data_IF_019938365205
#
_entry.id   IF_019938365205
#
_cell.length_a   1.000
_cell.length_b   1.000
_cell.length_c   1.000
_cell.angle_alpha   90.00
_cell.angle_beta   90.00
_cell.angle_gamma   90.00
#
_symmetry.space_group_name_H-M   'P 1'
#
loop_
_entity.id
_entity.type
_entity.pdbx_description
1 polymer ?
#
# COMPACT_ATOMS: atom_id res chain seq x y z
N UNK A 1 -14.92 22.32 32.21
CA UNK A 1 -14.03 21.65 30.81
C UNK A 1 -12.42 21.66 31.43
N UNK A 2 -11.77 20.13 31.27
CA UNK A 2 -10.86 19.91 32.00
C UNK A 2 -9.71 20.29 30.45
N UNK A 3 -8.79 21.36 30.96
CA UNK A 3 -7.88 21.76 30.09
C UNK A 3 -7.26 20.47 29.24
N UNK A 4 -7.62 19.25 30.10
CA UNK A 4 -6.84 17.65 29.40
C UNK A 4 -7.40 16.58 28.90
N UNK A 5 -8.72 16.92 28.64
CA UNK A 5 -9.39 16.08 28.16
C UNK A 5 -8.74 15.37 27.17
N UNK A 6 -7.92 14.12 27.20
CA UNK A 6 -8.13 13.15 26.10
C UNK A 6 -8.92 13.64 24.69
N UNK A 7 -8.09 13.38 23.67
CA UNK A 7 -8.72 13.66 21.73
C UNK A 7 -9.75 12.34 22.20
N UNK A 8 -10.79 12.95 21.98
CA UNK A 8 -11.93 11.60 21.51
C UNK A 8 -11.11 10.53 20.42
N UNK A 9 -11.78 9.38 20.70
CA UNK A 9 -11.65 8.04 20.09
C UNK A 9 -11.37 8.21 18.20
N UNK A 10 -11.13 8.33 17.53
CA UNK A 10 -11.21 8.10 16.17
C UNK A 10 -12.40 7.58 15.41
N UNK A 11 -13.44 7.90 14.89
CA UNK A 11 -14.47 6.98 14.70
C UNK A 11 -14.40 5.96 13.51
N UNK A 12 -12.90 5.53 12.74
CA UNK A 12 -12.45 4.02 12.69
C UNK A 12 -11.24 3.93 13.03
N UNK A 13 -10.60 2.73 13.10
CA UNK A 13 -9.17 2.79 13.14
C UNK A 13 -8.25 3.78 11.51
N UNK A 14 -9.14 3.94 10.78
CA UNK A 14 -8.31 4.67 9.56
C UNK A 14 -8.19 6.08 10.44
N UNK A 15 -8.90 6.90 11.36
CA UNK A 15 -8.05 8.15 12.20
C UNK A 15 -6.79 8.08 13.09
N UNK A 16 -6.53 6.83 13.24
CA UNK A 16 -4.92 6.27 13.52
C UNK A 16 -3.91 7.01 12.69
N UNK A 17 -3.63 7.78 12.78
CA UNK A 17 -2.66 7.96 11.84
C UNK A 17 -1.35 8.48 12.05
N UNK A 18 -0.20 7.74 11.43
CA UNK A 18 0.79 7.21 11.62
C UNK A 18 2.14 7.86 10.96
N UNK A 19 3.33 8.11 11.69
CA UNK A 19 4.35 9.03 10.86
C UNK A 19 5.04 8.16 9.04
N UNK A 20 4.40 9.13 8.46
CA UNK A 20 4.53 8.95 7.03
C UNK A 20 5.93 7.87 6.98
N UNK A 21 7.14 8.46 6.83
CA UNK A 21 8.10 7.88 6.61
C UNK A 21 9.17 8.23 7.96
N UNK A 22 10.13 7.65 8.26
CA UNK A 22 11.70 8.08 9.29
C UNK A 22 11.99 9.06 8.66
N UNK A 23 11.82 9.92 7.48
CA UNK A 23 12.48 10.96 6.89
C UNK A 23 11.31 12.02 6.62
N UNK A 24 10.42 11.53 7.09
CA UNK A 24 9.05 12.69 6.82
C UNK A 24 8.14 12.65 8.15
N UNK A 25 8.08 13.64 9.09
CA UNK A 25 6.90 13.78 10.34
C UNK A 25 5.77 13.67 10.18
N UNK A 26 5.17 14.14 8.91
CA UNK A 26 3.96 13.87 8.55
C UNK A 26 2.85 12.94 8.54
N UNK A 27 2.13 12.94 9.40
CA UNK A 27 1.38 11.90 9.93
C UNK A 27 0.28 12.04 9.20
N UNK A 28 -0.22 10.46 8.43
CA UNK A 28 -1.24 10.02 7.39
C UNK A 28 -1.73 8.84 7.63
N UNK A 29 -3.01 8.23 7.46
CA UNK A 29 -3.90 7.57 7.58
C UNK A 29 -3.68 6.33 6.88
N UNK A 30 -3.75 5.09 7.76
CA UNK A 30 -2.76 3.74 7.49
C UNK A 30 -3.26 3.39 5.95
N UNK A 31 -4.16 3.99 5.45
CA UNK A 31 -5.08 3.47 3.89
C UNK A 31 -5.20 4.92 3.08
N UNK A 32 -4.10 4.79 2.22
CA UNK A 32 -4.33 5.85 1.28
C UNK A 32 -5.35 6.07 0.41
N UNK A 33 -6.31 6.82 0.07
CA UNK A 33 -7.49 6.82 -0.92
C UNK A 33 -7.31 6.97 -2.44
N UNK A 34 -6.86 6.31 -3.30
CA UNK A 34 -6.51 6.31 -4.82
C UNK A 34 -7.54 7.26 -5.53
N UNK A 35 -7.38 8.60 -6.27
CA UNK A 35 -8.47 9.50 -6.94
C UNK A 35 -8.50 9.12 -8.12
N UNK A 36 -7.17 8.10 -8.96
CA UNK A 36 -7.49 7.72 -10.34
C UNK A 36 -8.86 7.53 -11.27
N UNK A 37 -9.85 7.47 -10.36
CA UNK A 37 -11.88 6.81 -10.56
C UNK A 37 -12.49 8.55 -10.28
N UNK A 38 -11.66 9.10 -9.65
CA UNK A 38 -12.18 10.60 -9.01
C UNK A 38 -12.16 11.88 -10.47
N UNK A 39 -13.53 12.08 -10.83
CA UNK A 39 -13.25 12.90 -12.34
C UNK A 39 -14.06 11.53 -13.29
N UNK A 40 -14.39 12.94 -14.09
CA UNK A 40 -15.81 12.46 -15.09
C UNK A 40 -15.17 12.23 -16.78
N UNK A 41 -13.56 12.23 -17.31
CA UNK A 41 -12.94 12.27 -18.55
C UNK A 41 -13.15 10.86 -19.07
N UNK A 42 -12.71 10.23 -18.09
CA UNK A 42 -12.27 8.99 -18.85
C UNK A 42 -13.60 7.86 -19.26
N UNK A 43 -14.70 8.23 -19.05
CA UNK A 43 -16.10 7.26 -19.35
C UNK A 43 -15.87 6.63 -20.33
N UNK A 44 -15.54 7.46 -21.50
CA UNK A 44 -15.43 7.61 -23.09
C UNK A 44 -14.65 6.02 -23.40
N UNK A 45 -12.75 6.14 -22.79
CA UNK A 45 -11.69 4.95 -23.14
C UNK A 45 -11.94 4.29 -22.15
N UNK A 46 -13.37 3.97 -21.37
CA UNK A 46 -13.86 2.46 -20.53
C UNK A 46 -12.56 2.70 -19.03
N UNK A 47 -11.80 3.30 -18.23
CA UNK A 47 -10.58 3.42 -17.59
C UNK A 47 -11.89 3.70 -16.47
N UNK A 48 -12.75 3.96 -16.44
CA UNK A 48 -14.30 4.67 -15.36
C UNK A 48 -14.17 6.14 -14.84
N UNK A 49 -14.72 6.38 -14.53
CA UNK A 49 -15.38 7.60 -14.25
C UNK A 49 -16.37 7.60 -12.87
N UNK A 50 -16.35 9.13 -12.83
CA UNK A 50 -17.03 9.42 -11.18
C UNK A 50 -17.55 10.69 -11.56
N UNK A 51 -19.04 11.19 -11.44
CA UNK A 51 -19.31 12.56 -11.29
C UNK A 51 -18.77 12.96 -10.38
N UNK A 52 -19.49 14.29 -10.22
CA UNK A 52 -19.03 15.06 -9.07
C UNK A 52 -19.52 14.70 -7.95
N UNK A 53 -20.78 14.44 -7.58
CA UNK A 53 -21.64 14.51 -6.92
C UNK A 53 -21.06 12.88 -6.25
N UNK A 54 -20.77 11.49 -6.30
CA UNK A 54 -20.45 10.77 -6.48
C UNK A 54 -19.08 10.44 -5.93
N UNK A 55 -18.17 11.45 -6.30
CA UNK A 55 -16.63 11.52 -5.93
C UNK A 55 -17.00 12.57 -4.53
N UNK A 56 -17.82 13.30 -4.23
CA UNK A 56 -17.43 14.18 -3.53
C UNK A 56 -18.02 13.28 -1.75
N UNK A 57 -18.82 12.53 -1.89
CA UNK A 57 -19.77 11.36 -1.10
C UNK A 57 -18.37 10.41 -1.36
N UNK A 58 -17.84 10.18 -2.16
CA UNK A 58 -16.42 9.38 -1.66
C UNK A 58 -15.88 9.70 -0.76
N UNK A 59 -15.52 11.47 -0.85
CA UNK A 59 -14.55 12.12 -0.43
C UNK A 59 -14.56 12.08 0.94
N UNK A 60 -16.09 12.77 1.46
CA UNK A 60 -16.66 12.86 2.47
C UNK A 60 -16.52 11.24 3.35
N UNK A 61 -17.32 10.43 2.55
CA UNK A 61 -16.78 8.92 3.23
C UNK A 61 -15.98 8.86 4.13
N UNK A 62 -14.56 9.14 3.29
CA UNK A 62 -12.94 8.90 3.52
C UNK A 62 -12.77 9.70 4.97
N UNK A 63 -12.83 11.20 3.97
CA UNK A 63 -13.08 12.15 5.25
C UNK A 63 -13.77 11.53 6.89
N UNK A 64 -15.01 11.60 6.56
CA UNK A 64 -15.85 10.96 8.20
C UNK A 64 -14.84 9.97 8.78
N UNK A 65 -14.69 9.21 7.88
CA UNK A 65 -13.97 7.67 8.62
C UNK A 65 -12.59 7.78 9.03
N UNK A 66 -12.06 9.07 9.21
CA UNK A 66 -10.70 9.96 9.96
C UNK A 66 -9.91 9.99 8.82
N UNK A 67 -10.09 9.50 7.24
CA UNK A 67 -8.70 9.51 5.99
C UNK A 67 -8.38 10.87 5.79
N UNK A 68 -6.82 10.88 5.97
CA UNK A 68 -6.20 12.26 5.60
C UNK A 68 -5.73 12.48 4.61
N UNK A 69 -5.34 11.29 3.86
CA UNK A 69 -4.05 10.35 3.08
C UNK A 69 -4.77 10.39 1.32
N UNK A 70 -4.61 11.17 0.55
CA UNK A 70 -5.27 10.84 -1.09
C UNK A 70 -3.91 11.10 -1.91
N UNK A 71 -4.25 10.20 -2.75
CA UNK A 71 -3.39 10.13 -4.04
C UNK A 71 -4.00 10.31 -5.31
N UNK A 72 -3.08 11.36 -5.63
CA UNK A 72 -4.11 11.76 -7.04
C UNK A 72 -2.59 12.28 -7.93
N UNK A 73 -2.96 12.29 -9.42
CA UNK A 73 -2.36 12.98 -10.34
C UNK A 73 -2.46 14.03 -11.72
N UNK A 74 -1.84 15.14 -11.91
CA UNK A 74 -2.61 16.22 -13.09
C UNK A 74 -2.79 15.05 -14.39
N UNK A 75 -2.64 13.29 -14.38
CA UNK A 75 -2.66 13.34 -15.51
C UNK A 75 -4.27 12.39 -15.64
N UNK A 76 -4.85 12.58 -13.99
CA UNK A 76 -5.77 11.60 -13.88
C UNK A 76 -7.33 12.17 -14.39
N UNK A 77 -8.27 11.14 -14.80
CA UNK A 77 -9.67 12.09 -15.62
C UNK A 77 -9.01 13.14 -16.20
N UNK A 78 -8.46 13.45 -16.85
CA UNK A 78 -7.57 14.61 -17.99
C UNK A 78 -7.99 15.86 -17.16
N UNK A 79 -6.73 15.64 -15.95
CA UNK A 79 -7.47 17.02 -15.06
C UNK A 79 -7.98 16.89 -13.91
N UNK A 80 -9.35 16.51 -14.41
CA UNK A 80 -10.49 17.16 -12.96
C UNK A 80 -10.45 16.13 -11.51
N UNK A 81 -9.39 15.23 -11.51
CA UNK A 81 -9.37 14.69 -10.26
C UNK A 81 -8.56 15.38 -9.29
N UNK A 82 -7.71 16.56 -10.17
CA UNK A 82 -7.05 17.18 -9.19
C UNK A 82 -8.37 18.43 -8.95
N UNK A 83 -8.99 18.74 -10.07
CA UNK A 83 -10.03 19.91 -9.76
C UNK A 83 -11.46 20.06 -8.18
N UNK A 84 -11.69 18.51 -8.55
CA UNK A 84 -12.78 17.88 -7.85
C UNK A 84 -12.41 18.19 -6.13
N UNK A 85 -10.92 16.98 -6.40
CA UNK A 85 -10.58 16.84 -4.58
C UNK A 85 -10.04 18.83 -4.44
N UNK A 86 -9.31 19.69 -5.54
CA UNK A 86 -9.76 20.94 -4.94
C UNK A 86 -10.61 21.78 -4.38
N UNK A 87 -12.25 21.57 -5.34
CA UNK A 87 -13.33 22.27 -4.33
C UNK A 87 -13.72 21.73 -3.76
N UNK A 88 -13.48 19.94 -3.54
CA UNK A 88 -13.89 19.42 -1.87
C UNK A 88 -13.81 19.97 -0.67
N UNK A 89 -11.96 20.44 -0.91
CA UNK A 89 -11.25 20.78 -0.03
C UNK A 89 -11.68 22.16 0.39
N UNK A 90 -11.82 23.07 -0.72
CA UNK A 90 -12.14 24.30 -0.21
C UNK A 90 -13.55 24.89 0.25
N UNK A 91 -14.55 23.97 -0.14
CA UNK A 91 -15.84 24.03 -0.09
C UNK A 91 -16.09 23.34 1.43
N UNK A 92 -15.11 23.20 1.52
CA UNK A 92 -15.46 21.75 3.04
C UNK A 92 -14.45 22.63 4.18
N UNK A 93 -13.81 23.58 3.81
CA UNK A 93 -12.53 24.10 4.67
C UNK A 93 -11.43 23.58 5.49
N UNK A 94 -11.39 22.23 4.87
CA UNK A 94 -10.11 21.23 5.38
C UNK A 94 -8.94 20.79 4.70
N UNK A 95 -8.70 21.88 4.05
CA UNK A 95 -7.13 21.97 3.34
C UNK A 95 -6.17 21.34 4.01
N UNK A 96 -5.87 21.99 5.42
CA UNK A 96 -4.62 21.66 5.84
C UNK A 96 -4.81 20.50 7.30
N UNK A 97 -6.08 19.59 7.05
CA UNK A 97 -6.05 18.82 7.15
C UNK A 97 -5.67 17.50 6.66
N UNK A 98 -5.43 17.95 5.55
CA UNK A 98 -5.14 16.69 4.58
C UNK A 98 -3.48 16.81 3.68
N UNK A 99 -3.17 15.94 3.49
CA UNK A 99 -2.27 14.87 2.89
C UNK A 99 -2.70 14.59 1.39
N UNK A 100 -1.79 15.44 0.55
CA UNK A 100 -2.36 15.22 -1.07
C UNK A 100 -0.90 14.98 -1.56
N UNK A 101 -0.74 14.41 -1.72
CA UNK A 101 0.51 13.36 -2.62
C UNK A 101 -0.51 13.17 -4.60
N UNK A 102 0.58 14.19 -5.25
CA UNK A 102 0.48 14.53 -6.32
C UNK A 102 1.29 14.81 -7.48
N UNK A 103 1.28 14.63 -8.30
CA UNK A 103 2.75 14.49 -9.45
C UNK A 103 2.94 15.52 -10.07
N UNK A 104 4.42 15.91 -10.40
CA UNK A 104 4.32 17.34 -11.36
C UNK A 104 4.54 18.51 -11.15
N UNK A 105 4.35 18.65 -9.21
CA UNK A 105 4.26 20.16 -9.02
C UNK A 105 5.53 20.19 -8.38
N UNK A 106 6.79 19.13 -8.11
CA UNK A 106 8.12 19.83 -7.65
C UNK A 106 9.07 20.93 -8.29
N UNK A 107 8.85 21.30 -9.57
CA UNK A 107 9.05 22.29 -10.19
C UNK A 107 8.88 23.29 -9.79
N UNK A 108 7.54 23.50 -9.09
CA UNK A 108 6.98 24.47 -8.77
C UNK A 108 7.43 25.28 -7.50
N UNK A 109 8.12 24.36 -6.57
CA UNK A 109 8.86 24.89 -5.47
C UNK A 109 7.24 24.80 -4.30
N UNK A 110 6.15 24.40 -4.73
CA UNK A 110 5.20 24.31 -3.56
C UNK A 110 4.74 22.40 -2.76
N UNK A 111 5.89 22.37 -2.90
CA UNK A 111 6.04 20.54 -2.40
C UNK A 111 6.51 20.99 -1.28
N UNK A 112 5.95 20.31 -0.04
CA UNK A 112 6.95 19.47 1.28
C UNK A 112 7.45 18.65 1.53
N UNK A 113 7.28 17.72 0.46
CA UNK A 113 7.80 16.48 0.65
C UNK A 113 8.02 16.13 -0.77
N UNK A 114 9.10 15.22 -1.08
CA UNK A 114 9.23 14.79 -2.39
C UNK A 114 9.31 13.10 -2.32
N UNK A 115 8.17 12.50 -2.95
CA UNK A 115 7.91 11.38 -3.36
C UNK A 115 8.16 10.16 -4.69
N UNK A 116 8.94 9.36 -5.51
CA UNK A 116 9.01 8.66 -6.22
C UNK A 116 8.13 7.78 -6.71
N UNK A 117 7.57 7.82 -7.60
CA UNK A 117 6.71 6.37 -8.52
C UNK A 117 7.64 5.55 -9.68
N UNK A 118 7.31 3.80 -9.44
CA UNK A 118 7.93 3.39 -10.56
C UNK A 118 9.43 3.64 -11.52
N UNK A 119 10.12 3.44 -10.32
CA UNK A 119 11.67 4.32 -10.83
C UNK A 119 12.27 3.05 -10.05
N UNK A 120 12.97 2.72 -10.94
CA UNK A 120 14.48 1.42 -10.70
C UNK A 120 14.88 2.09 -9.32
N UNK A 121 15.31 0.67 -8.49
CA UNK A 121 15.96 0.64 -7.32
C UNK A 121 16.78 1.56 -7.27
N UNK A 122 18.40 1.14 -8.14
CA UNK A 122 19.40 2.00 -8.17
C UNK A 122 19.43 3.26 -8.38
N UNK A 123 18.47 4.10 -9.17
CA UNK A 123 18.01 5.27 -9.45
C UNK A 123 17.94 6.28 -8.18
N UNK A 124 17.26 5.37 -7.62
CA UNK A 124 16.57 5.75 -6.05
C UNK A 124 17.26 6.34 -5.36
N UNK A 125 18.21 5.24 -4.99
CA UNK A 125 19.60 5.16 -4.15
C UNK A 125 20.51 6.37 -4.27
N UNK A 126 20.57 6.30 -5.84
CA UNK A 126 21.93 7.53 -6.07
C UNK A 126 21.51 8.78 -5.87
N UNK A 127 19.94 9.03 -6.36
CA UNK A 127 19.02 10.56 -6.40
C UNK A 127 19.41 11.26 -4.70
N UNK A 128 18.61 9.72 -3.98
CA UNK A 128 18.79 10.05 -2.48
C UNK A 128 20.20 10.75 -1.82
N UNK A 129 20.85 9.85 -2.48
CA UNK A 129 22.75 9.65 -2.44
C UNK A 129 23.30 11.18 -2.16
N UNK A 130 22.65 11.19 -3.71
CA UNK A 130 23.34 12.83 -4.51
C UNK A 130 22.60 13.85 -3.59
N UNK A 131 21.03 13.73 -3.14
CA UNK A 131 20.57 14.52 -2.26
C UNK A 131 21.29 14.71 -0.73
N UNK A 132 21.59 13.78 -0.10
CA UNK A 132 22.09 14.00 1.14
C UNK A 132 23.48 14.52 1.01
N UNK A 133 24.56 14.28 -0.05
CA UNK A 133 25.93 14.99 -0.13
C UNK A 133 26.22 16.54 -0.88
N UNK A 134 24.18 17.13 -1.25
CA UNK A 134 24.22 18.52 -1.91
C UNK A 134 23.38 19.10 -0.91
N UNK A 135 23.11 18.69 0.27
CA UNK A 135 21.82 19.40 0.97
C UNK A 135 20.57 19.58 -0.07
N UNK A 136 20.25 18.67 -0.70
CA UNK A 136 18.62 18.42 -1.13
C UNK A 136 17.96 17.83 -0.26
N UNK A 137 16.57 18.01 -0.54
CA UNK A 137 15.66 17.34 -0.35
C UNK A 137 15.69 15.49 -0.66
N UNK A 138 15.76 15.07 0.34
CA UNK A 138 15.82 13.14 -0.41
C UNK A 138 14.06 12.59 -0.73
N UNK A 139 14.06 11.81 -1.61
CA UNK A 139 12.76 11.11 -1.61
C UNK A 139 12.60 10.63 -0.19
N UNK A 140 10.83 10.50 0.14
CA UNK A 140 10.67 9.96 1.47
C UNK A 140 9.54 8.77 1.39
N UNK A 141 9.08 8.99 -0.10
CA UNK A 141 8.21 8.00 0.00
C UNK A 141 7.99 7.19 -1.46
N UNK A 142 8.24 6.34 -2.01
CA UNK A 142 7.93 5.21 -2.95
C UNK A 142 7.06 4.34 -3.24
N UNK A 143 6.13 4.70 -4.35
CA UNK A 143 4.91 4.44 -4.91
C UNK A 143 5.18 3.35 -6.06
N UNK A 144 4.35 2.49 -6.11
CA UNK A 144 4.61 1.56 -7.08
C UNK A 144 3.59 -0.07 -6.76
N UNK A 145 3.96 -0.87 -7.91
CA UNK A 145 2.65 -1.58 -8.03
C UNK A 145 2.99 -3.02 -7.30
N UNK A 146 2.29 -3.12 -6.67
CA UNK A 146 2.78 -4.52 -5.49
C UNK A 146 1.16 -5.10 -5.02
N UNK A 147 1.07 -6.31 -5.36
CA UNK A 147 -0.22 -7.20 -4.37
C UNK A 147 0.07 -8.44 -4.05
N UNK A 148 -0.42 -9.27 -3.64
CA UNK A 148 -0.20 -11.17 -3.22
C UNK A 148 -0.34 -11.63 -4.51
N UNK A 149 -0.81 -11.02 -5.86
CA UNK A 149 -0.85 -11.59 -7.02
C UNK A 149 0.75 -11.48 -8.15
N UNK A 150 1.48 -10.15 -7.31
CA UNK A 150 2.08 -9.44 -7.84
C UNK A 150 3.45 -9.38 -6.95
N UNK A 151 4.62 -9.74 -7.02
CA UNK A 151 5.61 -9.82 -5.74
C UNK A 151 6.69 -9.45 -6.08
N UNK A 152 6.94 -8.99 -7.44
CA UNK A 152 7.98 -8.11 -8.02
C UNK A 152 8.92 -7.37 -6.77
N UNK A 153 7.43 -6.35 -6.38
CA UNK A 153 7.40 -5.41 -6.20
C UNK A 153 9.25 -5.57 -4.90
N UNK A 154 8.88 -6.84 -4.17
CA UNK A 154 9.59 -7.50 -3.12
C UNK A 154 11.43 -7.64 -3.17
N UNK A 155 11.25 -8.11 -4.80
CA UNK A 155 12.53 -8.08 -4.76
C UNK A 155 13.69 -7.29 -4.92
N UNK A 156 14.08 -5.62 -4.90
CA UNK A 156 14.84 -4.60 -5.06
C UNK A 156 13.81 -3.25 -4.60
N UNK A 157 12.89 -3.07 -4.29
CA UNK A 157 12.13 -2.14 -4.13
C UNK A 157 12.06 -2.22 -2.48
N UNK A 158 11.51 -2.81 -1.85
CA UNK A 158 11.13 -3.09 -0.72
C UNK A 158 12.68 -3.00 0.62
N UNK A 159 13.96 -4.03 -0.09
CA UNK A 159 15.12 -3.37 0.57
C UNK A 159 15.79 -2.36 0.12
N UNK A 160 15.75 -1.55 -1.26
CA UNK A 160 15.92 -0.37 -1.17
C UNK A 160 15.05 0.84 -0.40
N UNK A 161 13.80 0.83 -0.19
CA UNK A 161 13.28 1.55 0.79
C UNK A 161 13.26 1.63 1.79
N UNK A 162 14.12 0.49 2.43
CA UNK A 162 14.14 0.54 3.62
C UNK A 162 15.69 1.05 3.95
N UNK A 163 16.43 0.60 3.06
CA UNK A 163 17.80 1.26 3.17
C UNK A 163 18.05 2.76 3.46
N UNK A 164 17.13 3.10 1.96
CA UNK A 164 16.85 4.72 2.03
C UNK A 164 16.03 5.63 2.86
N UNK A 165 15.46 4.77 3.99
CA UNK A 165 14.22 5.37 4.48
C UNK A 165 12.86 6.02 4.14
N UNK A 166 12.32 5.41 3.45
CA UNK A 166 11.13 5.55 2.39
C UNK A 166 9.93 4.79 3.13
N UNK A 167 9.02 5.51 3.35
CA UNK A 167 7.72 4.68 2.75
C UNK A 167 7.31 3.88 2.03
N UNK A 168 6.58 2.93 1.84
CA UNK A 168 6.28 2.26 0.73
C UNK A 168 4.54 2.79 0.28
N UNK A 169 3.78 3.11 -0.79
CA UNK A 169 2.99 3.87 -0.95
C UNK A 169 2.54 2.64 -2.17
N UNK A 170 1.92 1.64 -2.28
CA UNK A 170 1.70 0.46 -3.09
C UNK A 170 0.63 0.90 -3.92
N UNK A 171 0.23 1.01 -5.42
CA UNK A 171 -1.00 0.99 -5.68
C UNK A 171 -1.17 -0.50 -6.29
N UNK A 172 -2.20 -0.93 -7.13
CA UNK A 172 -2.75 -2.18 -7.74
C UNK A 172 -2.95 -3.15 -6.60
N UNK A 173 -3.29 -2.75 -5.28
CA UNK A 173 -3.34 -3.97 -4.38
C UNK A 173 -4.37 -5.04 -4.22
N UNK A 174 -5.23 -4.36 -5.14
CA UNK A 174 -6.30 -5.43 -5.20
C UNK A 174 -6.48 -6.05 -6.65
N UNK A 175 -5.06 -5.85 -7.09
CA UNK A 175 -4.93 -6.47 -8.28
C UNK A 175 -5.65 -6.26 -9.52
N UNK A 176 -6.41 -5.11 -9.76
CA UNK A 176 -7.18 -4.78 -11.20
C UNK A 176 -8.40 -5.04 -10.70
N UNK A 177 -8.72 -5.35 -9.20
CA UNK A 177 -10.04 -6.01 -9.35
C UNK A 177 -10.22 -7.53 -9.43
N UNK A 178 -9.24 -8.35 -9.52
CA UNK A 178 -8.84 -9.38 -9.57
C UNK A 178 -9.31 -10.08 -8.37
N UNK A 179 -8.52 -9.47 -7.21
CA UNK A 179 -9.04 -10.17 -5.97
C UNK A 179 -10.67 -10.08 -5.47
N UNK A 180 -11.15 -11.18 -5.65
CA UNK A 180 -12.79 -11.55 -5.48
C UNK A 180 -13.24 -12.92 -5.73
N UNK A 181 -14.47 -13.36 -4.80
CA UNK A 181 -14.66 -15.09 -5.35
C UNK A 181 -15.51 -15.41 -6.62
N UNK A 182 -15.32 -16.58 -6.74
CA UNK A 182 -15.50 -16.95 -7.73
C UNK A 182 -16.99 -17.13 -7.92
N UNK A 183 -18.36 -17.10 -6.84
CA UNK A 183 -19.28 -16.07 -6.84
C UNK A 183 -19.34 -14.90 -7.12
N UNK A 184 -18.25 -14.17 -6.78
CA UNK A 184 -18.54 -12.53 -7.82
C UNK A 184 -18.29 -12.68 -8.68
N UNK A 185 -17.04 -13.47 -9.31
CA UNK A 185 -16.88 -13.36 -10.83
C UNK A 185 -17.97 -14.05 -11.48
N UNK A 186 -18.94 -14.79 -11.52
CA UNK A 186 -20.39 -15.70 -11.84
C UNK A 186 -20.88 -14.19 -12.33
N UNK A 187 -21.44 -13.62 -11.16
CA UNK A 187 -22.34 -12.21 -10.80
C UNK A 187 -21.83 -11.16 -11.98
N UNK A 188 -20.86 -11.05 -11.89
CA UNK A 188 -20.39 -10.00 -12.57
C UNK A 188 -20.10 -10.24 -14.10
N UNK A 189 -19.55 -11.20 -14.54
CA UNK A 189 -19.66 -11.91 -15.91
C UNK A 189 -19.99 -10.95 -16.75
N UNK A 190 -19.36 -9.99 -17.86
CA UNK A 190 -20.12 -9.83 -19.31
C UNK A 190 -19.40 -10.72 -20.02
N UNK A 191 -19.95 -10.63 -21.30
CA UNK A 191 -19.96 -11.55 -22.19
C UNK A 191 -18.65 -10.72 -23.05
N UNK A 192 -18.80 -9.75 -23.18
CA UNK A 192 -17.37 -8.77 -24.09
C UNK A 192 -16.29 -8.28 -23.27
N UNK A 193 -15.97 -8.66 -22.06
CA UNK A 193 -14.56 -8.69 -21.06
C UNK A 193 -13.49 -9.26 -21.41
N UNK A 194 -12.81 -9.16 -23.05
CA UNK A 194 -11.69 -9.95 -22.59
C UNK A 194 -10.41 -9.83 -21.80
N UNK A 195 -9.89 -10.60 -21.40
CA UNK A 195 -8.78 -10.09 -20.20
C UNK A 195 -9.25 -9.80 -19.05
N UNK A 196 -10.44 -9.75 -18.83
CA UNK A 196 -11.13 -9.12 -17.55
C UNK A 196 -11.30 -10.44 -16.50
N UNK A 197 -11.31 -11.97 -17.15
CA UNK A 197 -11.32 -12.74 -16.50
C UNK A 197 -10.06 -13.76 -15.18
N UNK A 198 -10.30 -13.95 -14.21
CA UNK A 198 -8.84 -14.35 -13.52
C UNK A 198 -8.57 -15.62 -14.30
N UNK A 199 -6.91 -15.71 -14.34
CA UNK A 199 -6.68 -16.69 -14.44
C UNK A 199 -6.44 -18.18 -13.58
N UNK A 200 -5.39 -19.24 -13.78
CA UNK A 200 -5.89 -20.21 -12.75
C UNK A 200 -5.06 -19.94 -11.52
N UNK A 201 -3.81 -18.75 -11.39
CA UNK A 201 -3.10 -19.18 -10.68
C UNK A 201 -3.84 -17.59 -9.88
N UNK A 202 -4.08 -16.84 -10.17
CA UNK A 202 -5.01 -15.91 -9.77
C UNK A 202 -6.47 -16.02 -8.80
N UNK A 203 -6.85 -16.96 -9.84
CA UNK A 203 -8.27 -18.31 -8.85
C UNK A 203 -7.77 -18.78 -7.50
N UNK A 204 -5.96 -19.60 -7.81
CA UNK A 204 -5.62 -20.06 -6.39
C UNK A 204 -5.59 -19.15 -5.44
N UNK A 205 -5.16 -18.04 -6.19
CA UNK A 205 -4.39 -17.16 -5.18
C UNK A 205 -5.99 -16.46 -3.87
N UNK A 206 -6.48 -16.38 -5.08
CA UNK A 206 -8.23 -15.73 -4.20
C UNK A 206 -8.70 -17.17 -3.52
N UNK A 207 -8.73 -18.12 -3.50
CA UNK A 207 -9.09 -19.58 -2.81
C UNK A 207 -8.35 -19.64 -1.69
N UNK A 208 -6.84 -19.12 -1.55
CA UNK A 208 -6.35 -19.14 -0.83
C UNK A 208 -6.70 -18.02 0.41
N UNK A 209 -7.07 -16.66 0.21
CA UNK A 209 -7.68 -15.90 0.71
C UNK A 209 -8.85 -15.76 1.23
N UNK A 210 -9.69 -16.71 0.86
CA UNK A 210 -10.83 -17.03 1.30
C UNK A 210 -11.23 -18.22 2.56
N UNK A 211 -9.72 -19.03 2.21
CA UNK A 211 -9.38 -20.17 3.48
C UNK A 211 -8.81 -18.99 4.22
N UNK A 212 -7.97 -18.19 4.58
CA UNK A 212 -7.32 -17.63 5.71
C UNK A 212 -8.66 -16.84 6.08
N UNK A 213 -9.86 -16.06 5.38
CA UNK A 213 -10.76 -14.90 5.80
C UNK A 213 -12.03 -16.21 6.29
N UNK A 214 -11.98 -17.28 6.30
CA UNK A 214 -12.31 -18.29 6.90
C UNK A 214 -11.98 -18.20 8.07
N UNK A 215 -10.96 -18.93 8.58
CA UNK A 215 -9.85 -18.99 9.91
C UNK A 215 -9.81 -17.83 10.63
N UNK A 216 -10.13 -16.69 10.26
CA UNK A 216 -10.05 -14.87 11.25
C UNK A 216 -11.19 -14.55 11.33
N UNK A 217 -12.25 -15.48 10.39
CA UNK A 217 -13.61 -14.34 10.42
C UNK A 217 -13.87 -13.12 10.03
N UNK A 218 -13.01 -12.77 8.81
CA UNK A 218 -12.89 -11.66 7.69
C UNK A 218 -14.06 -11.67 6.49
N UNK A 219 -15.27 -11.14 6.44
CA UNK A 219 -15.83 -10.89 5.59
C UNK A 219 -15.40 -10.49 4.31
N UNK A 220 -14.44 -9.85 4.26
CA UNK A 220 -13.77 -9.67 2.92
C UNK A 220 -12.53 -10.11 2.65
N UNK A 221 -12.39 -11.32 1.40
CA UNK A 221 -10.61 -11.43 0.98
C UNK A 221 -9.85 -10.06 0.09
N UNK A 222 -10.66 -9.48 -0.34
CA UNK A 222 -9.88 -7.57 -0.10
C UNK A 222 -9.19 -7.06 1.20
N UNK A 223 -10.07 -7.15 2.10
CA UNK A 223 -9.34 -6.95 3.55
C UNK A 223 -8.38 -7.70 3.65
N UNK A 224 -8.70 -9.13 3.64
CA UNK A 224 -7.16 -9.83 3.97
C UNK A 224 -6.37 -9.62 2.87
N UNK A 225 -6.31 -9.30 1.61
CA UNK A 225 -5.17 -8.73 0.69
C UNK A 225 -4.51 -7.65 1.21
N UNK A 226 -5.45 -6.24 1.54
CA UNK A 226 -4.85 -5.33 2.15
C UNK A 226 -3.67 -4.85 3.36
N UNK A 227 -4.75 -6.18 4.64
CA UNK A 227 -3.97 -6.72 5.56
C UNK A 227 -2.33 -7.20 5.14
N UNK A 228 -2.37 -8.27 4.22
CA UNK A 228 -1.19 -8.85 3.96
C UNK A 228 -0.68 -7.66 3.77
N UNK A 229 -0.93 -7.05 2.29
CA UNK A 229 0.61 -6.05 1.95
C UNK A 229 1.13 -5.06 3.19
N UNK A 230 0.10 -4.58 4.33
CA UNK A 230 0.11 -3.58 4.83
C UNK A 230 1.14 -4.04 6.29
N UNK A 231 0.90 -5.65 6.58
CA UNK A 231 1.90 -6.04 7.20
C UNK A 231 3.17 -6.63 6.95
N UNK A 232 3.24 -6.97 5.98
CA UNK A 232 4.92 -6.88 4.84
C UNK A 232 6.22 -6.73 5.55
N UNK A 233 5.96 -5.22 5.93
CA UNK A 233 6.93 -4.39 5.99
C UNK A 233 6.00 -3.24 6.97
N UNK A 234 7.10 -2.44 7.68
CA UNK A 234 6.73 -0.57 8.25
C UNK A 234 6.49 -0.01 7.20
N UNK A 235 6.08 1.36 7.70
CA UNK A 235 5.47 2.17 6.59
C UNK A 235 4.61 1.93 5.53
N UNK A 236 4.22 0.66 5.32
CA UNK A 236 3.58 0.77 3.83
C UNK A 236 1.96 1.34 4.01
N UNK A 237 1.51 2.01 3.45
CA UNK A 237 0.02 2.91 3.18
C UNK A 237 -0.24 2.28 1.64
N UNK A 238 -1.34 1.47 1.61
CA UNK A 238 -1.31 0.83 0.64
C UNK A 238 -2.72 1.67 -0.44
N UNK A 239 -2.58 2.03 -1.61
CA UNK A 239 -3.51 3.12 -2.68
C UNK A 239 -4.41 2.38 -2.48
N UNK A 240 -5.88 2.32 -2.25
CA UNK A 240 -7.27 1.82 -2.23
C UNK A 240 -8.03 2.33 -3.04
N UNK A 241 -8.22 2.51 -4.42
CA UNK A 241 -9.07 3.04 -4.93
C UNK A 241 -10.40 2.40 -5.56
N UNK A 242 -11.42 3.18 -5.68
CA UNK A 242 -13.15 2.70 -5.72
C UNK A 242 -13.87 3.91 -6.34
N UNK A 243 -15.13 3.09 -6.81
CA UNK A 243 -16.21 4.10 -6.79
C UNK A 243 -17.38 4.10 -6.23
N UNK A 244 -17.53 3.22 -5.07
CA UNK A 244 -18.67 3.01 -4.32
C UNK A 244 -17.95 3.06 -2.93
N UNK A 245 -18.86 3.77 -2.49
CA UNK A 245 -18.66 3.78 -0.72
C UNK A 245 -18.76 2.57 0.36
N UNK A 246 -19.35 1.54 -0.32
CA UNK A 246 -19.57 0.68 0.14
C UNK A 246 -18.41 -0.64 0.16
N UNK A 247 -17.75 -0.09 -0.98
CA UNK A 247 -16.26 -0.78 -1.17
C UNK A 247 -15.45 -0.09 0.00
N UNK A 248 -15.40 0.73 -0.35
CA UNK A 248 -14.44 1.30 0.77
C UNK A 248 -14.66 1.42 2.21
N UNK A 249 -15.87 0.94 2.72
CA UNK A 249 -16.17 0.79 3.86
C UNK A 249 -15.75 -0.95 4.16
N UNK A 250 -15.91 -1.74 3.39
CA UNK A 250 -15.78 -3.26 3.02
C UNK A 250 -14.34 -3.13 3.20
N UNK A 251 -13.52 -2.47 2.67
CA UNK A 251 -11.90 -2.18 2.51
C UNK A 251 -11.06 -1.43 3.77
N UNK A 252 -11.99 -1.15 4.82
CA UNK A 252 -11.51 -0.72 6.49
C UNK A 252 -11.48 -1.71 7.29
N UNK A 253 -12.36 -2.73 6.95
CA UNK A 253 -11.78 -4.79 8.04
C UNK A 253 -10.49 -4.34 7.90
N UNK A 254 -10.07 -4.24 6.85
CA UNK A 254 -8.45 -4.36 6.62
C UNK A 254 -7.32 -3.82 8.33
N UNK A 255 -8.16 -2.90 8.77
CA UNK A 255 -7.60 -2.15 9.76
C UNK A 255 -7.68 -3.06 11.01
N UNK A 256 -8.37 -3.87 11.21
CA UNK A 256 -9.01 -4.97 12.30
C UNK A 256 -8.19 -6.44 12.01
N UNK A 257 -7.83 -6.69 11.13
CA UNK A 257 -7.06 -7.88 10.70
C UNK A 257 -5.52 -8.12 11.37
N UNK A 258 -5.22 -8.76 11.91
CA UNK A 258 -3.68 -9.04 12.10
C UNK A 258 -3.61 -10.59 11.80
N UNK A 259 -2.68 -10.79 10.54
CA UNK A 259 -2.29 -12.25 10.02
C UNK A 259 -1.15 -12.74 10.35
N UNK A 260 -1.05 -14.21 10.98
CA UNK A 260 -0.13 -14.77 11.60
C UNK A 260 0.96 -14.89 10.80
N UNK A 261 2.13 -15.13 11.15
CA UNK A 261 3.66 -15.56 10.56
C UNK A 261 3.40 -17.13 9.73
N UNK A 262 2.31 -17.91 9.93
CA UNK A 262 2.13 -19.40 9.52
C UNK A 262 0.99 -18.79 8.43
N UNK A 263 -0.11 -17.69 8.71
CA UNK A 263 -1.24 -17.26 7.54
C UNK A 263 -0.18 -16.50 6.52
N UNK A 264 0.58 -15.96 7.09
CA UNK A 264 1.64 -14.90 5.44
C UNK A 264 2.27 -16.08 5.23
N UNK A 265 2.86 -16.89 5.27
CA UNK A 265 3.60 -18.02 4.86
C UNK A 265 2.61 -18.97 4.27
N UNK A 266 1.60 -19.31 4.42
CA UNK A 266 0.52 -20.19 3.85
C UNK A 266 0.61 -19.12 2.25
N UNK A 267 0.31 -18.00 2.16
CA UNK A 267 -0.13 -17.17 1.59
C UNK A 267 0.57 -16.88 0.48
N UNK A 268 2.01 -16.76 0.80
CA UNK A 268 3.28 -16.92 -0.35
C UNK A 268 3.28 -17.99 -0.79
N UNK A 269 3.05 -18.66 -0.24
CA UNK A 269 3.59 -20.22 -1.04
C UNK A 269 2.21 -21.25 -1.99
N UNK A 270 1.30 -20.03 -2.22
CA UNK A 270 0.59 -20.69 -3.11
C UNK A 270 1.27 -20.32 -4.48
N UNK A 271 2.02 -19.33 -5.14
CA UNK A 271 2.26 -19.07 -6.00
C UNK A 271 4.06 -18.91 -6.09
N UNK A 272 4.74 -19.69 -6.91
CA UNK A 272 6.29 -19.63 -6.93
C UNK A 272 6.62 -18.29 -6.85
N UNK A 273 7.44 -17.73 -5.81
CA UNK A 273 8.36 -16.20 -6.03
C UNK A 273 10.01 -17.06 -6.85
N UNK A 274 10.25 -15.79 -7.74
CA UNK A 274 11.43 -15.86 -8.38
C UNK A 274 12.18 -14.85 -7.80
N UNK A 275 12.81 -14.94 -7.06
CA UNK A 275 13.74 -13.47 -6.58
C UNK A 275 14.70 -12.84 -7.96
N UNK A 276 14.96 -13.32 -8.98
CA UNK A 276 15.67 -13.08 -10.01
C UNK A 276 16.53 -12.99 -9.58
N UNK A 277 17.77 -13.07 -10.73
CA UNK A 277 19.32 -12.40 -10.32
C UNK A 277 19.77 -10.91 -9.86
N UNK A 278 20.47 -10.78 -9.07
CA UNK A 278 21.39 -11.75 -8.59
C UNK A 278 20.85 -12.52 -7.06
N UNK A 279 19.35 -12.06 -6.40
CA UNK A 279 19.28 -12.83 -5.48
C UNK A 279 18.77 -13.85 -5.16
N UNK A 280 18.56 -14.81 -6.36
CA UNK A 280 18.40 -16.15 -6.48
C UNK A 280 19.94 -16.80 -6.14
N UNK A 281 20.65 -16.38 -6.64
CA UNK A 281 22.19 -17.19 -5.95
C UNK A 281 22.66 -16.75 -4.53
N UNK A 282 22.34 -15.43 -4.40
CA UNK A 282 22.43 -14.85 -3.47
C UNK A 282 21.69 -15.86 -1.92
N UNK A 283 20.40 -16.42 -2.08
CA UNK A 283 19.77 -17.07 -1.19
C UNK A 283 20.07 -18.28 -1.68
N UNK A 284 20.47 -19.39 -2.77
CA UNK A 284 20.83 -21.02 -2.63
C UNK A 284 22.14 -20.91 -2.45
N UNK A 285 23.15 -20.18 -2.21
CA UNK A 285 24.56 -20.38 -1.64
C UNK A 285 24.38 -20.99 -0.46
N UNK A 286 23.78 -20.07 0.52
CA UNK A 286 23.94 -20.16 1.98
C UNK A 286 22.77 -21.21 2.76
N UNK A 287 21.72 -21.84 2.28
CA UNK A 287 20.91 -22.74 2.82
C UNK A 287 20.98 -23.98 2.33
N UNK A 288 21.38 -24.23 1.14
CA UNK A 288 21.27 -26.00 0.51
C UNK A 288 20.11 -26.16 0.66
N UNK A 289 18.97 -25.59 0.07
CA UNK A 289 18.00 -26.35 -0.36
C UNK A 289 17.48 -25.50 -1.59
N UNK A 290 17.02 -26.55 -2.16
CA UNK A 290 16.52 -26.30 -3.84
C UNK A 290 15.82 -24.82 -4.13
N UNK A 291 15.70 -23.97 -4.66
CA UNK A 291 15.36 -22.84 -5.37
C UNK A 291 13.68 -23.01 -5.54
N UNK A 292 13.21 -24.01 -5.85
CA UNK A 292 12.09 -24.42 -6.07
C UNK A 292 11.43 -24.31 -4.51
N UNK A 293 12.38 -25.09 -3.28
CA UNK A 293 11.34 -25.05 -2.18
C UNK A 293 11.43 -23.81 -1.41
N UNK A 294 11.31 -23.01 -1.45
CA UNK A 294 11.92 -21.50 -0.86
C UNK A 294 10.78 -20.88 -0.12
N UNK A 295 10.38 -20.91 0.90
CA UNK A 295 9.12 -19.40 1.46
C UNK A 295 9.96 -17.93 1.48
N UNK A 296 9.03 -17.46 1.41
CA UNK A 296 10.17 -15.77 1.74
C UNK A 296 10.27 -15.96 2.93
N UNK A 297 9.93 -16.87 3.90
CA UNK A 297 10.52 -16.78 5.60
C UNK A 297 12.04 -17.18 5.09
N UNK A 298 12.89 -18.18 3.85
CA UNK A 298 14.28 -18.60 3.95
C UNK A 298 14.97 -16.89 3.15
N UNK A 299 14.08 -16.23 2.13
CA UNK A 299 14.67 -15.35 1.25
C UNK A 299 14.60 -14.30 2.41
N UNK A 300 13.47 -14.00 3.30
CA UNK A 300 13.72 -12.72 4.07
C UNK A 300 14.50 -13.31 5.38
N UNK A 301 15.31 -14.87 5.61
CA UNK A 301 16.18 -15.36 6.33
C UNK A 301 17.59 -14.13 6.23
N UNK A 302 17.83 -13.79 4.38
CA UNK A 302 18.36 -13.40 4.04
C UNK A 302 18.82 -11.88 3.85
N UNK A 303 17.61 -11.28 3.41
CA UNK A 303 17.77 -10.11 2.93
C UNK A 303 16.84 -8.74 3.92
N UNK A 304 16.54 -9.82 5.03
CA UNK A 304 16.09 -9.44 6.45
C UNK A 304 14.46 -9.10 6.38
N UNK A 305 13.93 -10.02 7.27
CA UNK A 305 12.89 -9.46 8.05
C UNK A 305 13.13 -7.80 9.04
N UNK A 306 14.23 -7.31 8.83
CA UNK A 306 14.92 -6.73 10.00
C UNK A 306 15.58 -7.06 11.80
N UNK A 307 15.45 -8.22 11.36
CA UNK A 307 16.38 -9.22 12.53
C UNK A 307 17.48 -9.84 12.04
N UNK A 308 17.12 -10.44 10.51
CA UNK A 308 18.77 -10.75 10.10
C UNK A 308 19.27 -10.08 8.66
N UNK A 309 20.42 -9.14 8.55
CA UNK A 309 21.12 -8.47 7.56
C UNK A 309 21.67 -9.91 6.61
N UNK A 310 21.61 -9.41 5.37
CA UNK A 310 22.56 -9.80 4.62
C UNK A 310 24.18 -10.57 5.10
N UNK A 311 24.85 -11.23 4.90
CA UNK A 311 26.19 -11.60 5.33
C UNK A 311 27.18 -10.03 5.42
N UNK A 312 27.00 -9.89 3.77
CA UNK A 312 27.64 -8.54 3.79
C UNK A 312 27.22 -7.29 4.67
N UNK A 313 25.94 -7.49 4.50
CA UNK A 313 25.23 -5.94 5.67
C UNK A 313 25.50 -6.04 6.87
N UNK A 314 25.69 -7.55 7.26
CA UNK A 314 26.90 -7.57 9.10
C UNK A 314 27.64 -7.30 8.91
N UNK A 315 28.92 -7.53 7.57
CA UNK A 315 30.18 -7.25 7.85
C UNK A 315 30.06 -5.14 7.82
N UNK A 316 29.61 -5.11 7.12
CA UNK A 316 29.71 -3.63 7.18
C UNK A 316 28.95 -2.62 8.63
N UNK A 317 28.89 -3.37 9.65
CA UNK A 317 28.77 -2.62 10.69
C UNK A 317 28.02 -1.38 10.81
N UNK A 318 27.06 -1.08 10.30
CA UNK A 318 25.95 -0.13 10.67
C UNK A 318 25.27 -0.17 10.23
N UNK A 319 24.04 -1.21 10.57
CA UNK A 319 22.77 -0.97 10.02
C UNK A 319 21.53 -1.90 11.38
N UNK A 320 20.75 -0.27 11.88
CA UNK A 320 19.98 -0.09 12.91
C UNK A 320 18.85 -0.96 12.54
N UNK A 321 18.81 -2.07 13.36
CA UNK A 321 17.36 -2.84 13.37
C UNK A 321 15.86 -2.59 13.32
N UNK A 322 15.13 -2.25 12.22
CA UNK A 322 13.81 -1.57 11.87
C UNK A 322 12.30 -2.43 12.77
N UNK A 323 12.14 -2.12 13.49
CA UNK A 323 10.93 -2.30 14.45
C UNK A 323 9.74 -2.88 13.14
N UNK A 324 9.37 -4.10 13.87
CA UNK A 324 8.40 -4.23 12.80
C UNK A 324 7.39 -4.27 13.16
N UNK A 325 6.20 -4.09 11.73
CA UNK A 325 5.04 -3.52 11.75
C UNK A 325 3.80 -4.30 13.20
N UNK A 326 3.82 -3.40 13.54
CA UNK A 326 2.66 -4.31 15.06
C UNK A 326 1.61 -4.07 14.40
N UNK A 327 0.06 -4.79 14.41
CA UNK A 327 -0.89 -4.72 14.20
C UNK A 327 -1.42 -3.39 14.61
N UNK A 328 -2.23 -2.32 14.29
CA UNK A 328 -2.77 -1.48 14.91
C UNK A 328 -3.61 -2.58 16.38
N UNK A 329 -3.23 -2.38 17.06
CA UNK A 329 -3.78 -3.21 18.34
C UNK A 329 -5.18 -2.27 18.94
N UNK A 330 -6.46 -3.17 19.24
CA UNK A 330 -7.36 -2.52 20.20
C UNK A 330 -6.44 -1.86 20.93
N UNK A 331 -7.23 -0.57 22.26
CA UNK A 331 -6.37 -0.34 23.18
C UNK A 331 -6.71 -1.79 24.09
N UNK A 332 -6.10 -1.52 25.21
CA UNK A 332 -6.45 -2.75 26.25
C UNK A 332 -7.30 -2.10 27.08
N UNK A 333 -8.42 -2.06 26.44
CA UNK A 333 -9.96 -1.55 27.41
C UNK A 333 -10.67 -2.52 27.47
N UNK A 334 -10.28 -4.15 27.12
CA UNK A 334 -11.46 -5.28 27.40
C UNK A 334 -10.31 -6.34 28.38
N UNK A 335 -10.05 -5.58 29.53
CA UNK A 335 -10.13 -6.96 30.91
C UNK A 335 -11.36 -6.38 31.45
#
# INVERSE_FOLDING_TARGET
>A
MSLYAPAPEPATKLGYHRQLSPLAGVHVSPICLGAMSIGDKWHEIGLGAMDKEQSFKLLDAFYDAGGNFIDTANGYQDETSEEFIGEWMEKRGIRDQLVIATKCLVTSGKVLYLGISDTPAWVVAKANTYARLTGKAPFVVYQGSWSILSRDFERDIIPMARSEGLALAPWNVLGGGKIRTDAEEQRRRRPTMDGWERNADEKKVCQALEKVAAEIGAKSITAVAIAYVMQKVPYVFPIIGGRKVEHFHSNLEALEIALSPEQISFLEGVLPFNPGFPANMIVSKFIEVPSSTLSLTSIFLMQGDGQTYMPFQLSAGHFVKWPAAQAIRPSLSSQ
#
